data_IF_168193567280
#
_entry.id   IF_168193567280
#
_cell.length_a   1.000
_cell.length_b   1.000
_cell.length_c   1.000
_cell.angle_alpha   90.00
_cell.angle_beta   90.00
_cell.angle_gamma   90.00
#
_symmetry.space_group_name_H-M   'P 1'
#
loop_
_entity.id
_entity.type
_entity.pdbx_description
1 polymer ?
#
# COMPACT_ATOMS: atom_id res chain seq x y z
N UNK A 1 -23.57 0.03 5.17
CA UNK A 1 -24.29 1.72 4.98
C UNK A 1 -23.86 2.80 3.77
N UNK A 2 -22.43 2.58 3.01
CA UNK A 2 -22.50 3.75 2.12
C UNK A 2 -23.10 3.67 0.64
N UNK A 3 -23.28 2.33 0.33
CA UNK A 3 -24.41 1.16 -0.44
C UNK A 3 -25.53 1.29 -0.33
N UNK A 4 -26.49 1.67 1.18
CA UNK A 4 -27.43 1.58 1.25
C UNK A 4 -27.88 -0.08 1.93
N UNK A 5 -26.69 -0.74 1.67
CA UNK A 5 -27.10 -2.12 1.62
C UNK A 5 -26.88 -2.79 3.44
N UNK A 6 -28.02 -3.25 4.22
CA UNK A 6 -28.57 -3.75 5.10
C UNK A 6 -27.97 -5.06 5.22
N UNK A 7 -27.15 -5.35 6.09
CA UNK A 7 -25.79 -6.66 6.63
C UNK A 7 -27.75 -7.38 6.91
N UNK A 8 -28.41 -7.72 7.80
CA UNK A 8 -29.28 -8.58 8.17
C UNK A 8 -30.24 -9.31 7.34
N UNK A 9 -30.04 -10.90 7.86
CA UNK A 9 -30.57 -11.14 7.07
C UNK A 9 -30.27 -12.02 6.04
N UNK A 10 -29.19 -11.52 5.17
CA UNK A 10 -28.73 -11.27 4.23
C UNK A 10 -27.31 -12.56 4.22
N UNK A 11 -26.59 -13.07 3.20
CA UNK A 11 -25.46 -13.72 2.54
C UNK A 11 -24.54 -13.12 1.81
N UNK A 12 -23.08 -12.64 2.41
CA UNK A 12 -22.39 -12.05 2.36
C UNK A 12 -21.49 -13.13 1.21
N UNK A 13 -21.13 -13.09 0.24
CA UNK A 13 -20.08 -14.03 -0.69
C UNK A 13 -19.10 -13.37 -1.10
N UNK A 14 -17.59 -13.14 -0.63
CA UNK A 14 -16.57 -12.76 -1.06
C UNK A 14 -15.97 -14.08 -1.48
N UNK A 15 -15.52 -13.56 -2.85
CA UNK A 15 -15.12 -14.39 -3.59
C UNK A 15 -13.35 -13.49 -3.66
N UNK A 16 -12.65 -14.57 -4.24
CA UNK A 16 -11.01 -14.36 -4.31
C UNK A 16 -10.21 -13.87 -3.02
N UNK A 17 -11.04 -13.85 -2.16
CA UNK A 17 -10.52 -14.16 -0.64
C UNK A 17 -9.31 -13.73 0.02
N UNK A 18 -8.21 -14.68 -1.12
CA UNK A 18 -7.27 -14.65 -0.16
C UNK A 18 -6.12 -13.41 0.18
N UNK A 19 -6.30 -12.59 -0.34
CA UNK A 19 -6.08 -11.15 0.21
C UNK A 19 -6.90 -10.12 1.14
N UNK A 20 -7.91 -10.77 1.43
CA UNK A 20 -9.80 -10.41 2.44
C UNK A 20 -8.75 -9.35 3.79
N UNK A 21 -7.70 -10.59 4.63
CA UNK A 21 -7.27 -9.62 5.69
C UNK A 21 -6.24 -8.43 5.39
N UNK A 22 -5.83 -8.27 4.68
CA UNK A 22 -4.90 -7.69 4.27
C UNK A 22 -5.48 -6.12 3.36
N UNK A 23 -6.63 -6.75 2.10
CA UNK A 23 -7.25 -5.50 1.92
C UNK A 23 -7.88 -4.92 2.55
N UNK A 24 -8.34 -5.52 4.34
CA UNK A 24 -9.54 -4.39 4.72
C UNK A 24 -8.22 -3.87 6.33
N UNK A 25 -6.96 -4.41 6.51
CA UNK A 25 -5.69 -3.51 7.31
C UNK A 25 -5.77 -2.51 6.01
N UNK A 26 -5.44 -2.81 5.16
CA UNK A 26 -4.93 -1.46 4.22
C UNK A 26 -5.89 -0.44 3.74
N UNK A 27 -7.24 -0.88 3.96
CA UNK A 27 -8.50 -0.28 3.78
C UNK A 27 -8.75 0.98 4.63
N UNK A 28 -8.13 0.61 5.72
CA UNK A 28 -8.07 1.17 7.51
C UNK A 28 -6.98 1.49 7.61
N UNK A 29 -5.64 1.71 7.35
CA UNK A 29 -4.53 2.53 7.51
C UNK A 29 -4.95 3.92 6.60
N UNK A 30 -4.25 4.84 7.12
CA UNK A 30 -4.41 5.56 6.44
C UNK A 30 -2.98 6.56 7.03
N UNK A 31 -2.51 7.33 6.12
CA UNK A 31 -1.39 7.86 5.96
C UNK A 31 -1.34 9.70 5.78
N UNK A 32 -0.85 10.44 6.47
CA UNK A 32 -0.86 12.15 6.19
C UNK A 32 0.85 12.33 6.32
N UNK A 33 1.06 13.15 5.18
CA UNK A 33 2.73 13.71 4.73
C UNK A 33 2.32 15.06 5.44
N UNK A 34 3.61 15.51 5.51
CA UNK A 34 3.87 16.46 6.39
C UNK A 34 3.33 18.12 5.22
N UNK A 35 3.69 17.43 3.75
CA UNK A 35 3.43 18.64 3.24
C UNK A 35 1.30 19.05 3.65
N UNK A 36 0.91 17.65 3.63
CA UNK A 36 -0.53 17.61 3.70
C UNK A 36 -0.69 17.97 5.08
N UNK A 37 -0.31 17.92 5.82
CA UNK A 37 -0.36 18.47 7.45
C UNK A 37 -0.52 19.72 7.34
N UNK A 38 0.58 20.32 7.08
CA UNK A 38 0.96 21.90 6.56
C UNK A 38 0.07 22.61 5.82
N UNK A 39 -0.25 22.03 4.35
CA UNK A 39 -1.09 22.81 3.56
C UNK A 39 -2.54 22.80 4.57
N UNK A 40 -3.10 21.55 5.30
CA UNK A 40 -4.59 21.74 6.45
C UNK A 40 -4.64 22.53 7.27
N UNK A 41 -3.12 22.56 8.16
CA UNK A 41 -3.40 23.64 9.43
C UNK A 41 -3.19 25.42 8.48
N UNK A 42 -2.73 25.33 8.02
CA UNK A 42 -2.99 26.14 6.94
C UNK A 42 -4.34 26.95 6.33
N UNK A 43 -5.08 26.12 6.12
CA UNK A 43 -6.42 25.95 5.61
C UNK A 43 -7.41 26.65 6.55
N UNK A 44 -7.46 25.65 7.87
CA UNK A 44 -7.87 25.80 8.97
C UNK A 44 -7.78 27.01 9.57
N UNK A 45 -6.18 27.57 9.82
CA UNK A 45 -6.07 28.76 10.69
C UNK A 45 -6.39 29.81 9.54
N UNK A 46 -6.26 30.15 8.12
CA UNK A 46 -6.64 31.31 7.89
C UNK A 46 -8.44 31.50 8.06
N UNK A 47 -9.05 29.83 8.04
CA UNK A 47 -10.45 30.08 7.89
C UNK A 47 -10.76 30.54 9.31
N UNK A 48 -9.95 30.22 10.78
CA UNK A 48 -10.24 30.62 11.81
C UNK A 48 -10.14 32.52 11.78
N UNK A 49 -8.78 32.39 11.42
CA UNK A 49 -8.59 34.16 11.69
C UNK A 49 -9.30 35.27 10.98
N UNK A 50 -10.09 34.46 9.29
CA UNK A 50 -10.91 35.33 8.87
C UNK A 50 -12.37 35.27 9.51
N UNK A 51 -12.93 34.44 10.04
CA UNK A 51 -14.59 34.04 10.79
C UNK A 51 -14.12 34.22 12.48
N UNK A 52 -13.21 34.40 13.25
CA UNK A 52 -13.25 34.19 14.60
C UNK A 52 -14.53 34.46 14.99
N UNK A 53 -14.24 36.18 14.69
CA UNK A 53 -15.41 37.41 15.01
C UNK A 53 -16.82 36.70 14.77
N UNK A 54 -17.16 35.98 14.06
CA UNK A 54 -18.37 35.69 13.56
C UNK A 54 -18.95 34.08 14.20
N UNK A 55 -17.81 33.42 14.62
CA UNK A 55 -18.08 32.06 14.95
C UNK A 55 -18.69 31.87 16.46
N UNK A 56 -19.55 30.96 17.19
CA UNK A 56 -20.03 30.46 18.24
C UNK A 56 -18.90 30.38 19.19
N UNK A 57 -18.80 30.77 20.28
CA UNK A 57 -17.73 30.44 21.43
C UNK A 57 -17.39 28.50 21.21
N UNK A 58 -18.46 27.78 20.86
CA UNK A 58 -18.09 26.72 21.24
C UNK A 58 -17.30 25.99 19.62
N UNK A 59 -17.99 26.89 18.81
CA UNK A 59 -17.35 26.41 16.97
C UNK A 59 -15.66 26.66 17.15
N UNK A 60 -15.64 27.84 18.07
CA UNK A 60 -14.58 28.51 18.10
C UNK A 60 -13.44 27.65 18.80
N UNK A 61 -13.58 27.40 19.87
CA UNK A 61 -13.46 26.17 20.71
C UNK A 61 -12.91 24.56 19.67
N UNK A 62 -13.68 24.31 19.24
CA UNK A 62 -13.41 23.01 18.77
C UNK A 62 -12.16 23.29 17.41
N UNK A 63 -12.63 24.41 16.28
CA UNK A 63 -11.34 25.07 15.40
C UNK A 63 -10.16 25.07 16.41
N UNK A 64 -10.04 25.77 17.49
CA UNK A 64 -8.57 25.83 17.96
C UNK A 64 -8.29 24.30 18.42
N UNK A 65 -8.68 23.66 19.18
CA UNK A 65 -8.46 22.13 19.32
C UNK A 65 -8.37 21.27 18.00
N UNK A 66 -9.03 21.90 16.90
CA UNK A 66 -7.95 21.34 15.87
C UNK A 66 -6.91 21.49 15.57
N UNK A 67 -6.77 22.66 15.52
CA UNK A 67 -5.78 23.27 15.36
C UNK A 67 -4.20 22.90 16.44
N UNK A 68 -4.90 22.95 17.45
CA UNK A 68 -3.55 22.42 18.72
C UNK A 68 -3.31 21.12 17.92
N UNK A 69 -4.09 20.16 17.84
CA UNK A 69 -4.03 18.71 17.58
C UNK A 69 -3.06 19.16 15.85
N UNK A 70 -3.40 19.65 14.65
CA UNK A 70 -2.70 19.27 13.57
C UNK A 70 -1.24 19.79 14.04
N UNK A 71 -0.92 21.16 14.92
CA UNK A 71 0.39 21.70 15.65
C UNK A 71 1.26 20.82 16.04
N UNK A 72 0.30 19.77 17.21
CA UNK A 72 1.26 18.79 17.60
C UNK A 72 1.35 17.58 17.06
N UNK A 73 1.09 17.27 15.98
CA UNK A 73 1.38 16.23 14.92
C UNK A 73 2.04 16.92 14.20
N UNK A 74 2.31 17.82 13.48
CA UNK A 74 3.72 18.34 13.17
C UNK A 74 4.94 19.03 13.79
N UNK A 75 4.42 18.67 15.14
CA UNK A 75 5.89 19.08 16.27
C UNK A 75 6.00 17.00 16.36
N UNK A 76 5.65 16.20 16.20
CA UNK A 76 5.91 14.65 15.93
C UNK A 76 6.83 14.41 14.89
N UNK A 77 6.86 15.10 13.55
CA UNK A 77 7.57 14.96 12.67
C UNK A 77 8.90 15.86 12.35
N UNK A 78 9.04 16.90 13.32
CA UNK A 78 10.11 17.67 13.59
C UNK A 78 11.35 17.39 14.48
N UNK A 79 10.87 16.82 15.55
CA UNK A 79 11.58 16.57 16.60
C UNK A 79 12.18 17.99 17.40
N UNK A 80 11.89 19.74 16.81
CA UNK A 80 12.56 21.01 17.18
C UNK A 80 11.13 21.31 18.09
N UNK A 81 11.43 21.83 19.52
CA UNK A 81 10.71 22.52 20.40
C UNK A 81 10.34 23.77 19.69
N UNK A 82 10.93 24.05 18.33
CA UNK A 82 10.41 26.17 18.05
C UNK A 82 10.46 25.86 16.40
N UNK A 83 9.34 25.76 16.12
CA UNK A 83 8.75 25.81 14.81
C UNK A 83 8.70 26.95 14.35
N UNK A 84 8.98 27.33 13.33
CA UNK A 84 9.27 29.15 12.95
C UNK A 84 7.62 29.90 13.42
N UNK A 85 7.34 30.86 13.87
CA UNK A 85 6.12 31.75 14.69
C UNK A 85 5.14 31.69 13.53
N UNK A 86 5.76 32.13 12.20
CA UNK A 86 4.97 32.53 11.17
C UNK A 86 4.62 31.20 10.34
N UNK A 87 3.57 31.41 9.88
CA UNK A 87 2.90 29.98 9.04
C UNK A 87 3.38 30.42 8.01
N UNK A 88 4.04 29.23 7.42
CA UNK A 88 4.09 29.50 5.91
C UNK A 88 4.59 28.27 5.15
N UNK A 89 3.81 28.07 4.43
CA UNK A 89 3.63 26.36 3.81
C UNK A 89 5.20 26.27 3.27
N UNK A 90 5.83 27.25 2.41
CA UNK A 90 6.84 26.84 1.76
C UNK A 90 7.98 26.67 2.70
N UNK A 91 8.14 27.53 3.93
CA UNK A 91 9.11 27.70 4.96
C UNK A 91 8.94 26.16 5.37
N UNK A 92 8.06 25.52 5.89
CA UNK A 92 8.03 24.76 6.39
C UNK A 92 7.76 23.38 6.06
N UNK A 93 7.49 23.24 4.60
CA UNK A 93 7.77 22.31 3.80
C UNK A 93 8.84 22.18 3.56
N UNK A 94 10.12 23.04 3.34
CA UNK A 94 11.16 22.63 3.40
C UNK A 94 11.98 23.18 4.35
N UNK A 95 11.45 23.11 5.62
CA UNK A 95 11.96 23.09 6.89
C UNK A 95 13.36 21.23 7.21
N UNK A 96 14.75 21.63 6.99
CA UNK A 96 15.44 20.50 7.33
C UNK A 96 15.55 20.17 8.36
N UNK A 97 15.11 18.67 8.39
CA UNK A 97 14.68 18.12 9.44
C UNK A 97 15.78 16.96 9.78
N UNK A 98 16.43 16.67 9.08
CA UNK A 98 17.63 15.72 9.31
C UNK A 98 18.88 15.94 8.26
N UNK A 99 19.93 16.14 8.64
CA UNK A 99 20.91 16.19 7.60
C UNK A 99 21.83 15.05 6.94
N UNK A 100 21.62 14.31 7.62
CA UNK A 100 21.58 12.87 7.01
C UNK A 100 20.46 12.56 5.98
N UNK A 101 20.79 11.83 4.70
CA UNK A 101 19.99 11.02 4.14
C UNK A 101 18.84 9.69 4.54
N UNK A 102 19.19 9.22 5.14
CA UNK A 102 19.10 8.18 5.73
C UNK A 102 17.53 8.33 6.45
N UNK A 103 16.24 7.73 5.68
CA UNK A 103 15.16 7.37 6.68
C UNK A 103 15.20 7.01 7.63
N UNK A 104 14.65 7.56 8.80
CA UNK A 104 13.79 6.72 10.07
C UNK A 104 12.69 6.86 10.10
N UNK A 105 12.65 5.55 10.66
CA UNK A 105 11.29 5.49 10.95
C UNK A 105 10.99 4.66 12.61
N UNK A 106 10.21 5.03 13.03
CA UNK A 106 9.86 5.07 14.84
C UNK A 106 8.25 4.41 14.83
N UNK A 107 8.02 3.43 15.21
CA UNK A 107 6.74 2.85 15.83
C UNK A 107 6.05 2.81 16.82
N UNK A 108 5.02 3.09 17.16
CA UNK A 108 4.25 3.65 17.97
C UNK A 108 3.03 2.59 18.26
N UNK A 109 2.86 2.55 19.84
CA UNK A 109 1.32 1.77 20.07
C UNK A 109 0.43 3.63 20.05
N UNK A 110 -0.87 3.11 19.59
CA UNK A 110 -1.83 4.19 19.70
C UNK A 110 -1.63 5.69 20.59
N UNK A 111 -2.14 4.92 22.02
CA UNK A 111 -2.30 5.77 22.78
C UNK A 111 -1.17 6.03 23.36
N UNK A 112 0.52 5.75 23.14
CA UNK A 112 1.72 6.22 23.57
C UNK A 112 1.78 7.31 22.88
N UNK A 113 1.75 7.03 21.43
CA UNK A 113 1.70 8.38 20.50
C UNK A 113 0.58 9.46 20.81
N UNK A 114 -0.43 9.49 21.23
CA UNK A 114 -1.04 10.16 21.68
C UNK A 114 -0.99 11.24 22.74
N UNK A 115 -0.44 10.34 23.61
CA UNK A 115 0.13 11.04 25.28
C UNK A 115 1.73 11.84 24.63
N UNK A 116 2.12 10.71 23.48
CA UNK A 116 3.62 11.50 23.93
C UNK A 116 3.71 12.88 22.67
N UNK A 117 2.62 12.73 21.29
CA UNK A 117 2.40 13.93 20.90
C UNK A 117 2.15 15.46 21.74
N UNK A 118 1.53 15.14 23.23
CA UNK A 118 0.48 15.69 23.12
C UNK A 118 -0.98 16.52 23.10
N UNK A 119 -1.71 14.89 22.56
CA UNK A 119 -2.79 15.37 21.67
C UNK A 119 -3.73 14.72 23.61
N UNK A 120 -4.41 15.62 23.86
CA UNK A 120 -5.59 15.16 25.38
C UNK A 120 -6.73 15.75 25.11
N UNK A 121 -6.86 15.98 23.52
CA UNK A 121 -8.49 16.59 23.30
C UNK A 121 -9.44 15.40 23.00
N UNK A 122 -10.80 15.33 23.20
CA UNK A 122 -11.56 14.44 22.76
C UNK A 122 -11.59 14.24 21.65
N UNK A 123 -10.74 13.30 20.38
CA UNK A 123 -11.08 13.29 18.96
C UNK A 123 -11.94 12.42 18.37
N UNK A 124 -12.90 12.63 19.07
CA UNK A 124 -14.75 11.89 18.82
C UNK A 124 -15.54 12.87 18.75
N UNK A 125 -15.24 14.13 19.92
CA UNK A 125 -16.07 15.19 19.62
C UNK A 125 -15.97 16.15 18.55
N UNK A 126 -14.35 16.15 17.88
CA UNK A 126 -14.10 17.03 17.29
C UNK A 126 -13.99 16.06 15.39
N UNK A 127 -14.37 14.56 15.71
CA UNK A 127 -14.80 14.28 14.58
C UNK A 127 -16.07 14.36 14.06
N UNK A 128 -16.75 14.27 15.63
CA UNK A 128 -18.54 14.45 15.36
C UNK A 128 -18.60 15.91 14.75
N UNK A 129 -17.93 17.20 15.21
CA UNK A 129 -17.82 18.54 14.82
C UNK A 129 -17.30 18.45 13.61
N UNK A 130 -16.40 18.31 13.01
CA UNK A 130 -16.37 18.19 11.72
C UNK A 130 -17.36 17.91 10.39
N UNK A 131 -18.33 16.02 11.17
CA UNK A 131 -19.26 16.02 10.16
C UNK A 131 -20.00 17.07 10.35
N UNK A 132 -20.69 17.06 11.21
CA UNK A 132 -22.04 17.78 11.88
C UNK A 132 -21.92 19.27 11.23
N UNK A 133 -20.91 20.11 10.92
CA UNK A 133 -20.61 21.44 10.28
C UNK A 133 -20.19 21.38 9.26
N UNK A 134 -19.69 20.53 8.67
CA UNK A 134 -19.34 19.63 7.16
C UNK A 134 -18.15 20.32 6.85
N UNK A 135 -17.04 20.93 7.63
CA UNK A 135 -16.50 21.94 7.86
C UNK A 135 -14.98 21.52 6.79
N UNK A 136 -14.82 20.33 6.07
CA UNK A 136 -14.69 19.59 4.79
C UNK A 136 -14.97 20.69 3.73
N UNK A 137 -16.39 20.65 3.56
CA UNK A 137 -16.83 21.37 2.26
C UNK A 137 -17.08 22.54 2.28
N UNK A 138 -16.75 23.31 3.95
CA UNK A 138 -16.34 24.67 4.17
C UNK A 138 -15.43 25.06 3.66
N UNK A 139 -14.45 24.84 3.94
CA UNK A 139 -12.84 24.57 4.05
C UNK A 139 -12.57 24.65 2.60
N UNK A 140 -12.99 23.75 1.85
CA UNK A 140 -13.23 23.40 0.26
C UNK A 140 -13.33 24.93 -0.83
N UNK A 141 -14.54 25.24 0.55
CA UNK A 141 -15.45 26.29 -0.71
C UNK A 141 -14.60 27.61 -0.28
N UNK A 142 -14.02 27.92 0.82
CA UNK A 142 -13.23 28.90 1.31
C UNK A 142 -12.09 29.12 0.54
N UNK A 143 -11.28 27.98 0.39
CA UNK A 143 -9.89 27.53 -0.70
C UNK A 143 -10.44 28.71 -2.06
N UNK A 144 -11.16 28.10 -2.49
CA UNK A 144 -11.48 28.24 -4.07
C UNK A 144 -12.36 29.66 -3.85
N UNK A 145 -12.66 30.36 -2.71
CA UNK A 145 -13.06 31.77 -2.65
C UNK A 145 -11.63 32.63 -2.53
N UNK A 146 -10.85 32.22 -1.58
CA UNK A 146 -9.53 33.12 -0.99
C UNK A 146 -8.45 32.40 -1.23
N UNK A 147 -7.75 32.14 -2.54
CA UNK A 147 -6.24 31.27 -2.74
C UNK A 147 -5.35 31.54 -2.27
N UNK A 148 -4.53 31.09 -1.88
CA UNK A 148 -3.10 31.22 -1.22
C UNK A 148 -2.49 32.34 -1.73
N UNK A 149 -1.86 32.67 -3.21
CA UNK A 149 -1.70 33.04 -3.92
C UNK A 149 -1.78 33.05 -5.26
N UNK A 150 -1.83 34.63 -6.22
CA UNK A 150 -2.20 34.22 -7.06
C UNK A 150 -1.25 33.75 -8.26
N UNK A 151 0.25 33.65 -8.39
CA UNK A 151 1.55 33.30 -8.71
C UNK A 151 1.89 32.11 -8.92
N UNK A 152 1.28 30.81 -8.26
CA UNK A 152 1.75 29.64 -7.75
C UNK A 152 1.09 28.44 -8.40
N UNK A 153 -0.50 29.28 -9.19
CA UNK A 153 -1.40 28.62 -9.88
C UNK A 153 -0.85 27.97 -11.15
N UNK A 154 0.51 27.55 -11.53
CA UNK A 154 0.77 26.66 -13.25
C UNK A 154 0.46 25.37 -13.14
N UNK A 155 0.00 25.05 -12.38
CA UNK A 155 -0.33 23.28 -11.79
C UNK A 155 -1.47 22.70 -11.44
N UNK A 156 -2.67 22.18 -12.15
CA UNK A 156 -3.87 21.90 -11.82
C UNK A 156 -3.57 20.72 -10.55
N UNK A 157 -2.25 19.98 -10.47
CA UNK A 157 -2.31 19.33 -9.42
C UNK A 157 -1.75 19.46 -7.92
N UNK A 158 -1.05 20.81 -7.88
CA UNK A 158 -1.12 21.40 -6.65
C UNK A 158 -2.11 22.22 -6.05
N UNK A 159 -3.39 23.16 -6.65
CA UNK A 159 -4.77 23.30 -6.06
C UNK A 159 -5.55 21.93 -6.11
N UNK A 160 -5.59 20.66 -6.58
CA UNK A 160 -6.36 19.82 -6.08
C UNK A 160 -5.64 19.36 -4.38
N UNK A 161 -4.27 19.11 -4.35
CA UNK A 161 -3.41 18.65 -3.28
C UNK A 161 -4.19 19.37 -2.13
N UNK A 162 -3.94 20.78 -2.29
CA UNK A 162 -3.93 21.64 -1.30
C UNK A 162 -5.98 21.68 -1.00
N UNK A 163 -6.63 21.83 -1.87
CA UNK A 163 -7.90 21.15 -1.88
C UNK A 163 -8.27 20.67 -1.10
N UNK A 164 -7.78 19.07 -1.34
CA UNK A 164 -8.13 17.80 -0.38
C UNK A 164 -7.17 17.99 1.38
N UNK A 165 -6.18 18.72 1.41
CA UNK A 165 -5.50 18.33 2.90
C UNK A 165 -6.37 17.72 3.64
N UNK A 166 -7.22 19.06 3.99
CA UNK A 166 -8.24 19.20 4.42
C UNK A 166 -9.09 18.04 5.26
N UNK A 167 -9.62 16.95 4.29
CA UNK A 167 -10.15 16.01 4.05
C UNK A 167 -9.23 14.92 4.53
N UNK A 168 -8.00 14.83 4.03
CA UNK A 168 -7.33 13.46 4.42
C UNK A 168 -6.88 13.45 5.63
N UNK A 169 -6.52 15.07 6.23
CA UNK A 169 -6.43 15.01 7.60
C UNK A 169 -7.64 14.92 8.73
N UNK A 170 -9.00 14.91 8.34
CA UNK A 170 -10.10 14.58 9.27
C UNK A 170 -10.30 13.14 8.86
N UNK A 171 -10.01 12.21 7.65
CA UNK A 171 -9.67 10.87 7.63
C UNK A 171 -8.60 10.27 8.40
N UNK A 172 -7.66 10.90 8.45
CA UNK A 172 -6.67 10.31 9.65
C UNK A 172 -7.03 10.62 11.34
N UNK A 173 -6.97 11.71 10.92
CA UNK A 173 -7.76 11.79 12.84
C UNK A 173 -9.29 11.03 12.71
N UNK A 174 -10.08 10.51 12.29
CA UNK A 174 -10.62 9.35 12.12
C UNK A 174 -10.07 7.94 12.67
N UNK A 175 -8.75 7.65 12.01
CA UNK A 175 -7.76 6.72 12.17
C UNK A 175 -7.10 6.40 13.36
N UNK A 176 -7.16 8.24 14.50
CA UNK A 176 -6.37 8.03 15.35
C UNK A 176 -7.74 7.72 16.67
N UNK A 177 -8.48 7.21 16.51
CA UNK A 177 -9.82 6.67 17.56
C UNK A 177 -9.93 5.64 17.35
N UNK A 178 -9.27 4.85 16.57
CA UNK A 178 -9.69 3.30 17.15
C UNK A 178 -8.97 2.30 18.37
N UNK A 179 -9.82 1.46 18.61
CA UNK A 179 -8.99 1.06 19.50
C UNK A 179 -7.60 0.70 19.81
N UNK A 180 -6.59 0.70 20.97
CA UNK A 180 -5.60 0.95 21.09
C UNK A 180 -4.89 -0.11 20.47
N UNK A 181 -5.30 -1.30 20.54
CA UNK A 181 -4.77 -2.56 19.56
C UNK A 181 -5.12 -3.26 18.33
N UNK A 182 -5.87 -2.28 17.84
CA UNK A 182 -6.35 -2.18 16.53
C UNK A 182 -5.31 -2.00 15.43
N UNK A 183 -4.02 -0.98 15.99
CA UNK A 183 -3.00 -0.56 15.22
C UNK A 183 -1.93 0.33 15.58
N UNK A 184 -0.71 0.70 14.85
CA UNK A 184 0.18 1.23 15.16
C UNK A 184 0.38 2.59 14.26
N UNK A 185 1.00 3.85 14.76
CA UNK A 185 1.40 4.77 14.62
C UNK A 185 2.69 4.70 14.00
N UNK A 186 3.01 4.73 12.61
CA UNK A 186 4.57 4.71 12.10
C UNK A 186 4.50 6.27 11.64
N UNK A 187 5.36 6.81 12.72
CA UNK A 187 6.30 8.22 12.01
C UNK A 187 7.63 8.22 11.45
N UNK A 188 8.14 8.74 9.98
CA UNK A 188 8.63 8.43 9.40
C UNK A 188 9.35 9.93 9.19
N UNK A 189 10.23 10.19 9.79
CA UNK A 189 11.22 11.84 9.18
C UNK A 189 12.46 10.97 8.32
N UNK A 190 12.02 12.35 7.32
CA UNK A 190 13.09 12.18 6.28
C UNK A 190 13.85 13.98 6.18
N UNK A 191 14.86 14.15 5.07
CA UNK A 191 15.22 15.48 5.05
C UNK A 191 14.82 16.66 5.10
N UNK A 192 13.48 16.62 4.78
CA UNK A 192 12.34 17.41 4.89
C UNK A 192 10.88 17.21 5.68
N UNK A 193 10.89 18.58 6.22
CA UNK A 193 9.50 18.40 6.47
C UNK A 193 8.10 17.83 5.78
N UNK A 194 8.72 18.47 4.74
CA UNK A 194 7.27 18.14 3.88
C UNK A 194 7.06 16.47 3.13
N UNK A 195 8.55 15.90 3.31
CA UNK A 195 8.79 14.27 2.86
C UNK A 195 8.26 13.63 4.18
N UNK A 196 8.40 14.12 5.71
CA UNK A 196 7.88 13.60 6.48
C UNK A 196 6.30 12.78 6.25
N UNK A 197 6.23 12.03 7.28
CA UNK A 197 4.66 11.22 7.08
C UNK A 197 4.21 10.67 8.70
N UNK A 198 2.95 10.44 8.84
CA UNK A 198 2.60 9.57 10.02
C UNK A 198 1.47 8.60 8.99
N UNK A 199 1.55 7.40 9.74
CA UNK A 199 0.78 6.39 9.28
C UNK A 199 0.44 5.94 10.33
N UNK A 200 -0.89 5.77 10.32
CA UNK A 200 -1.66 4.44 11.27
C UNK A 200 -1.97 3.16 10.17
N UNK A 201 -1.24 2.33 10.88
CA UNK A 201 -1.54 0.90 10.14
C UNK A 201 -2.26 0.08 11.16
N UNK A 202 -3.17 -0.08 10.17
CA UNK A 202 -4.13 -1.45 11.04
C UNK A 202 -3.89 -2.39 11.17
N UNK A 203 -3.74 -3.18 12.14
CA UNK A 203 -3.77 -4.53 12.63
C UNK A 203 -4.38 -5.73 12.40
N UNK A 204 -5.48 -5.11 12.88
CA UNK A 204 -6.52 -6.11 13.66
C UNK A 204 -7.49 -5.92 12.27
N UNK A 205 -7.72 -7.40 11.62
CA UNK A 205 -9.01 -7.25 10.94
C UNK A 205 -10.40 -7.29 11.36
N UNK A 206 -10.67 -8.10 12.28
CA UNK A 206 -11.68 -8.37 13.28
C UNK A 206 -12.77 -7.32 13.71
N UNK A 207 -11.88 -5.95 14.07
CA UNK A 207 -12.56 -4.68 14.43
C UNK A 207 -13.01 -4.04 13.46
N UNK A 208 -12.73 -4.59 12.04
CA UNK A 208 -13.89 -3.77 10.79
C UNK A 208 -14.68 -4.80 10.31
N UNK A 209 -14.73 -6.36 10.15
CA UNK A 209 -14.75 -7.44 9.81
C UNK A 209 -16.14 -7.30 10.75
N UNK A 210 -16.24 -7.19 11.99
CA UNK A 210 -16.93 -7.78 13.26
C UNK A 210 -18.30 -7.95 12.78
N UNK A 211 -18.95 -6.06 12.35
CA UNK A 211 -20.15 -6.03 11.97
C UNK A 211 -20.90 -6.94 10.62
N UNK A 212 -19.56 -7.41 9.64
CA UNK A 212 -20.60 -8.13 8.61
C UNK A 212 -20.46 -9.90 9.03
N UNK A 213 -19.47 -10.34 9.95
CA UNK A 213 -19.84 -11.43 10.49
C UNK A 213 -20.59 -11.90 11.30
N UNK A 214 -20.75 -10.54 12.32
CA UNK A 214 -22.18 -11.02 13.17
C UNK A 214 -23.47 -10.63 12.75
N UNK A 215 -23.89 -9.79 11.76
CA UNK A 215 -25.13 -9.25 11.59
C UNK A 215 -25.82 -10.09 10.32
N UNK A 216 -24.44 -10.68 9.41
CA UNK A 216 -24.92 -11.50 8.20
C UNK A 216 -25.70 -12.50 8.29
N UNK A 217 -26.61 -12.67 7.93
CA UNK A 217 -27.08 -14.45 8.17
C UNK A 217 -26.53 -15.69 7.54
N UNK A 218 -25.39 -15.26 6.98
CA UNK A 218 -24.11 -16.54 6.51
C UNK A 218 -23.07 -15.44 5.75
N UNK A 219 -21.78 -15.87 5.97
CA UNK A 219 -20.28 -15.15 5.22
C UNK A 219 -19.80 -16.25 4.57
N UNK A 220 -19.41 -16.18 3.33
CA UNK A 220 -18.96 -17.08 2.71
C UNK A 220 -17.98 -16.46 2.12
N UNK A 221 -16.84 -17.31 1.90
CA UNK A 221 -15.40 -16.79 1.71
C UNK A 221 -14.98 -18.21 0.65
N UNK A 222 -14.21 -17.25 -0.03
CA UNK A 222 -14.15 -18.21 -1.37
C UNK A 222 -12.56 -17.70 -1.77
N UNK A 223 -12.12 -18.71 -2.19
CA UNK A 223 -10.54 -18.49 -2.78
C UNK A 223 -9.70 -19.69 -3.01
N UNK A 224 -8.84 -19.48 -4.31
CA UNK A 224 -7.74 -20.62 -4.51
C UNK A 224 -6.80 -20.71 -4.10
N UNK A 225 -6.52 -19.94 -3.29
CA UNK A 225 -5.09 -19.52 -2.68
C UNK A 225 -4.91 -19.07 -1.06
N UNK A 226 -5.98 -19.51 -0.23
CA UNK A 226 -6.22 -19.19 1.01
C UNK A 226 -5.39 -19.90 2.13
N UNK A 227 -4.20 -20.50 1.47
CA UNK A 227 -3.57 -21.40 2.60
C UNK A 227 -2.54 -20.85 2.91
N UNK A 228 -2.26 -21.04 4.86
CA UNK A 228 -3.04 -21.34 5.33
C UNK A 228 -3.96 -21.15 5.66
N UNK A 229 -5.35 -22.13 5.52
CA UNK A 229 -6.87 -21.31 5.89
C UNK A 229 -6.66 -20.82 7.40
N UNK A 230 -5.83 -21.64 8.44
CA UNK A 230 -5.67 -21.43 9.55
C UNK A 230 -5.82 -19.90 10.26
N UNK A 231 -4.98 -19.16 9.90
CA UNK A 231 -4.55 -17.94 9.81
C UNK A 231 -5.99 -17.09 9.33
N UNK A 232 -6.48 -17.09 8.37
CA UNK A 232 -7.42 -16.57 7.66
C UNK A 232 -8.71 -17.01 9.01
N UNK A 233 -8.65 -17.99 9.54
CA UNK A 233 -10.03 -17.95 10.10
C UNK A 233 -9.94 -17.57 11.64
N UNK A 234 -8.74 -17.68 12.52
CA UNK A 234 -8.12 -16.90 13.15
C UNK A 234 -8.66 -15.25 13.14
N UNK A 235 -7.85 -14.80 12.11
CA UNK A 235 -8.48 -13.22 12.31
C UNK A 235 -9.59 -12.98 12.21
N UNK A 236 -10.37 -13.18 10.64
CA UNK A 236 -11.41 -12.89 10.54
C UNK A 236 -12.95 -13.27 10.99
N UNK A 237 -12.82 -14.77 11.64
CA UNK A 237 -13.68 -15.47 12.26
C UNK A 237 -13.69 -15.52 13.69
N UNK A 238 -12.99 -16.03 14.61
CA UNK A 238 -12.25 -16.49 15.54
C UNK A 238 -12.41 -15.28 16.54
N UNK A 239 -11.72 -14.14 16.12
CA UNK A 239 -11.37 -12.47 16.24
C UNK A 239 -12.58 -11.99 16.31
N UNK A 240 -13.55 -11.79 15.51
CA UNK A 240 -14.78 -11.74 15.78
C UNK A 240 -15.77 -12.03 16.66
N UNK A 241 -15.54 -12.80 17.58
CA UNK A 241 -16.22 -14.25 18.32
C UNK A 241 -16.93 -14.89 17.84
N UNK A 242 -16.60 -15.45 16.69
CA UNK A 242 -17.51 -16.29 15.98
C UNK A 242 -16.72 -17.80 16.66
N UNK A 243 -17.82 -18.64 17.11
CA UNK A 243 -17.56 -20.23 17.64
C UNK A 243 -16.62 -20.93 16.88
N UNK A 244 -15.81 -21.95 17.12
CA UNK A 244 -15.45 -22.72 16.15
C UNK A 244 -16.57 -23.86 15.06
N UNK A 245 -17.05 -24.07 16.01
CA UNK A 245 -18.42 -25.21 15.21
C UNK A 245 -19.37 -24.35 15.01
N UNK A 246 -19.20 -22.70 14.36
CA UNK A 246 -20.34 -22.50 13.14
C UNK A 246 -19.34 -22.25 12.31
N UNK A 247 -17.52 -22.35 12.24
CA UNK A 247 -17.28 -22.46 10.91
C UNK A 247 -17.16 -23.42 9.90
N UNK A 248 -17.47 -23.12 8.85
CA UNK A 248 -17.59 -24.56 8.17
C UNK A 248 -16.08 -24.58 7.17
N UNK A 249 -15.77 -25.32 6.81
CA UNK A 249 -14.86 -25.38 6.17
C UNK A 249 -14.60 -27.06 4.86
N UNK A 250 -14.34 -26.04 3.59
CA UNK A 250 -14.55 -27.19 2.65
C UNK A 250 -12.87 -26.83 1.49
N UNK A 251 -12.65 -28.01 1.35
CA UNK A 251 -11.10 -27.72 0.18
C UNK A 251 -11.60 -28.71 -0.50
N UNK A 252 -12.13 -28.40 -2.04
CA UNK A 252 -11.33 -29.33 -2.90
C UNK A 252 -10.43 -30.06 -3.15
N UNK A 253 -10.24 -31.20 -3.90
CA UNK A 253 -9.02 -31.42 -4.86
C UNK A 253 -8.85 -30.54 -5.71
N UNK A 254 -6.93 -30.47 -6.32
CA UNK A 254 -7.08 -30.06 -7.70
C UNK A 254 -8.04 -30.77 -8.87
N UNK A 255 -8.54 -29.76 -9.91
CA UNK A 255 -9.02 -30.25 -11.11
C UNK A 255 -7.67 -30.97 -11.84
N UNK A 256 -6.28 -30.03 -11.77
CA UNK A 256 -5.69 -30.64 -12.38
C UNK A 256 -4.88 -31.88 -12.23
N UNK A 257 -4.50 -33.10 -12.51
CA UNK A 257 -4.31 -34.03 -11.85
C UNK A 257 -2.38 -33.61 -11.43
N UNK A 258 -2.00 -34.37 -10.56
CA UNK A 258 -0.59 -34.13 -9.25
C UNK A 258 0.73 -34.32 -11.20
N UNK A 259 0.67 -35.51 -12.61
CA UNK A 259 1.14 -35.80 -13.36
C UNK A 259 1.42 -34.73 -13.86
N UNK A 260 0.42 -33.15 -14.15
CA UNK A 260 0.37 -32.61 -15.36
C UNK A 260 1.29 -31.26 -14.12
N UNK A 261 1.24 -30.85 -13.36
CA UNK A 261 1.85 -29.77 -12.72
C UNK A 261 3.70 -30.66 -11.89
N UNK A 262 4.23 -29.98 -12.24
CA UNK A 262 5.90 -30.27 -11.66
C UNK A 262 6.34 -28.87 -10.57
N UNK A 263 6.29 -29.16 -8.92
CA UNK A 263 6.86 -28.18 -9.13
C UNK A 263 8.15 -28.48 -8.21
N UNK A 264 9.31 -27.76 -8.26
CA UNK A 264 10.58 -27.83 -7.92
C UNK A 264 11.28 -26.90 -7.42
N UNK A 265 11.95 -27.07 -5.65
CA UNK A 265 12.71 -25.99 -5.47
C UNK A 265 13.84 -25.90 -5.72
N UNK A 266 14.70 -25.47 -6.25
CA UNK A 266 15.95 -25.62 -6.64
C UNK A 266 17.08 -24.56 -5.94
N UNK A 267 18.10 -25.13 -5.09
CA UNK A 267 18.35 -24.24 -3.73
C UNK A 267 19.66 -23.95 -4.34
N UNK A 268 20.74 -24.76 -5.38
CA UNK A 268 21.47 -23.97 -5.86
C UNK A 268 21.79 -24.13 -7.43
N UNK A 269 22.60 -23.53 -8.02
CA UNK A 269 23.11 -23.27 -9.16
C UNK A 269 23.46 -24.47 -10.06
N UNK A 270 23.86 -24.55 -11.69
CA UNK A 270 24.50 -25.55 -12.49
C UNK A 270 26.02 -25.50 -11.65
N UNK A 271 26.74 -24.61 -11.10
CA UNK A 271 27.86 -24.31 -10.35
C UNK A 271 28.01 -25.29 -8.96
N UNK A 272 27.23 -25.30 -8.35
CA UNK A 272 26.53 -25.50 -7.10
C UNK A 272 27.00 -24.28 -5.51
N UNK A 273 26.55 -23.10 -6.61
CA UNK A 273 26.45 -21.83 -5.98
C UNK A 273 25.05 -22.24 -5.26
N UNK A 274 24.87 -21.86 -4.19
CA UNK A 274 23.47 -21.79 -3.13
C UNK A 274 22.65 -20.25 -3.64
N UNK A 275 21.02 -20.28 -4.26
CA UNK A 275 20.95 -19.73 -4.20
C UNK A 275 20.29 -18.51 -2.94
N UNK A 276 20.54 -17.80 -2.21
CA UNK A 276 20.23 -17.15 -0.74
C UNK A 276 19.77 -15.90 -1.50
N UNK A 277 18.45 -15.43 -2.24
CA UNK A 277 18.24 -14.14 -2.30
C UNK A 277 17.75 -12.99 -0.93
N UNK A 278 18.58 -12.94 -0.05
CA UNK A 278 18.02 -12.22 1.51
C UNK A 278 18.52 -10.75 0.70
N UNK A 279 17.99 -9.42 1.32
CA UNK A 279 18.26 -8.60 0.66
C UNK A 279 19.31 -7.67 1.21
N UNK A 280 20.76 -8.74 1.62
CA UNK A 280 21.99 -7.98 1.28
C UNK A 280 22.65 -9.12 0.55
N UNK A 281 22.51 -9.96 -0.17
CA UNK A 281 22.81 -11.51 -0.84
C UNK A 281 22.33 -11.19 -2.62
N UNK A 282 20.62 -10.55 -2.57
CA UNK A 282 20.73 -10.36 -3.47
C UNK A 282 21.37 -9.19 -4.81
N UNK A 283 22.51 -8.80 -4.45
CA UNK A 283 23.74 -7.88 -5.32
C UNK A 283 24.77 -8.81 -5.84
N UNK A 284 24.78 -10.28 -5.28
CA UNK A 284 25.93 -10.86 -5.40
C UNK A 284 25.94 -11.51 -7.10
N UNK A 285 26.92 -11.35 -7.60
CA UNK A 285 27.05 -11.17 -9.29
C UNK A 285 27.66 -12.89 -9.29
N UNK A 286 28.09 -13.53 -8.52
CA UNK A 286 27.69 -15.11 -8.55
C UNK A 286 26.67 -15.82 -8.56
N UNK A 287 25.92 -15.43 -7.56
CA UNK A 287 24.40 -15.84 -7.61
C UNK A 287 23.67 -15.58 -9.06
N UNK A 288 23.81 -14.34 -9.55
CA UNK A 288 23.17 -13.54 -10.82
C UNK A 288 23.92 -14.18 -11.58
N UNK A 289 25.20 -14.50 -11.62
CA UNK A 289 25.60 -15.68 -13.18
C UNK A 289 24.74 -16.87 -13.23
N UNK A 290 24.93 -17.72 -12.14
CA UNK A 290 24.04 -19.03 -11.62
C UNK A 290 22.63 -19.35 -12.25
N UNK A 291 21.76 -18.07 -11.84
CA UNK A 291 20.65 -17.94 -12.10
C UNK A 291 20.74 -17.48 -13.68
N UNK A 292 21.53 -16.50 -14.14
CA UNK A 292 21.33 -16.35 -15.72
C UNK A 292 21.51 -18.03 -16.77
N UNK A 293 22.15 -18.44 -15.93
CA UNK A 293 22.89 -20.01 -16.50
C UNK A 293 21.24 -21.13 -16.45
N UNK A 294 20.89 -20.98 -15.04
CA UNK A 294 20.06 -21.48 -15.16
C UNK A 294 18.55 -20.78 -16.12
N UNK A 295 18.13 -19.87 -16.18
CA UNK A 295 17.28 -19.27 -16.86
C UNK A 295 18.09 -19.42 -17.98
N UNK A 296 19.15 -19.53 -18.95
CA UNK A 296 19.09 -20.23 -20.39
C UNK A 296 19.00 -21.79 -20.61
N UNK A 297 19.19 -22.06 -19.44
CA UNK A 297 18.63 -23.87 -19.69
C UNK A 297 16.93 -23.96 -19.79
N UNK A 298 16.44 -23.07 -18.84
CA UNK A 298 14.75 -23.62 -18.67
C UNK A 298 14.31 -22.61 -20.58
N UNK A 299 15.11 -21.63 -20.74
CA UNK A 299 14.29 -21.02 -21.91
C UNK A 299 15.33 -22.25 -23.00
N UNK A 300 16.14 -22.64 -23.33
CA UNK A 300 16.34 -23.84 -24.11
C UNK A 300 15.21 -25.25 -23.96
N UNK A 301 14.93 -25.53 -22.71
CA UNK A 301 14.26 -26.95 -22.84
C UNK A 301 12.46 -26.67 -22.85
N UNK A 302 11.95 -25.23 -22.28
CA UNK A 302 10.89 -25.37 -21.92
C UNK A 302 9.98 -24.49 -22.99
N UNK A 303 9.11 -25.61 -23.64
CA UNK A 303 8.87 -24.50 -25.45
C UNK A 303 7.77 -23.53 -24.84
N UNK A 304 7.12 -22.62 -25.76
CA UNK A 304 6.09 -21.46 -25.63
C UNK A 304 6.63 -20.37 -24.42
N UNK A 305 5.82 -20.00 -23.41
CA UNK A 305 6.03 -19.04 -22.45
C UNK A 305 6.73 -19.29 -21.49
N UNK A 306 7.04 -18.61 -20.73
CA UNK A 306 8.34 -19.03 -19.38
C UNK A 306 7.83 -17.30 -18.47
N UNK A 307 7.28 -17.83 -17.68
CA UNK A 307 7.64 -16.22 -16.57
C UNK A 307 8.56 -16.67 -15.49
N UNK A 308 8.52 -15.78 -15.16
CA UNK A 308 9.69 -15.40 -14.16
C UNK A 308 9.39 -14.19 -12.95
N UNK A 309 9.18 -14.42 -11.82
CA UNK A 309 8.50 -13.54 -10.98
C UNK A 309 9.75 -13.51 -9.70
N UNK A 310 10.67 -12.06 -9.71
CA UNK A 310 11.39 -11.02 -8.75
C UNK A 310 10.13 -11.18 -7.65
N UNK A 311 10.82 -10.34 -6.14
CA UNK A 311 10.33 -9.99 -5.06
C UNK A 311 10.38 -8.81 -5.32
N UNK A 312 10.78 -8.22 -6.62
CA UNK A 312 10.88 -6.44 -5.90
C UNK A 312 11.27 -6.48 -7.74
N UNK A 313 11.32 -4.72 -8.09
CA UNK A 313 11.42 -4.11 -9.29
C UNK A 313 12.61 -3.37 -9.10
N UNK A 314 13.54 -3.27 -7.67
CA UNK A 314 14.72 -2.96 -8.02
C UNK A 314 15.71 -4.46 -7.90
N UNK A 315 14.95 -5.23 -7.54
CA UNK A 315 15.91 -6.92 -7.87
C UNK A 315 15.74 -6.77 -9.48
N UNK A 316 14.65 -6.57 -9.66
CA UNK A 316 14.63 -7.33 -11.48
C UNK A 316 15.76 -6.21 -12.46
N UNK A 317 15.38 -4.95 -11.72
CA UNK A 317 16.40 -3.74 -12.31
C UNK A 317 17.97 -4.16 -12.55
N UNK A 318 18.37 -4.61 -10.81
CA UNK A 318 19.30 -4.91 -11.35
C UNK A 318 20.12 -5.95 -11.58
N UNK A 319 19.21 -7.26 -11.72
CA UNK A 319 19.61 -8.25 -12.55
C UNK A 319 19.26 -8.59 -13.96
N UNK A 320 18.75 -7.63 -14.43
CA UNK A 320 18.45 -7.17 -16.14
C UNK A 320 19.21 -6.36 -16.35
N UNK A 321 20.10 -5.21 -15.76
CA UNK A 321 21.09 -4.62 -16.11
C UNK A 321 22.38 -5.70 -15.60
N UNK A 322 22.56 -6.26 -15.10
CA UNK A 322 23.80 -7.03 -14.88
C UNK A 322 24.16 -8.38 -15.82
N UNK A 323 22.66 -8.90 -16.12
CA UNK A 323 21.79 -10.27 -17.59
C UNK A 323 23.07 -9.48 -19.05
N UNK A 324 22.87 -7.75 -19.01
CA UNK A 324 23.17 -7.37 -20.06
C UNK A 324 24.56 -6.79 -20.21
N UNK A 325 24.91 -6.50 -19.46
CA UNK A 325 26.74 -6.50 -19.00
C UNK A 325 27.01 -7.52 -19.35
N UNK A 326 26.59 -8.51 -18.66
CA UNK A 326 27.25 -10.00 -18.94
C UNK A 326 27.11 -10.78 -20.08
N UNK A 327 26.54 -10.08 -21.13
CA UNK A 327 25.78 -10.83 -22.56
C UNK A 327 24.90 -11.77 -22.29
N UNK A 328 24.21 -12.16 -21.13
CA UNK A 328 23.21 -13.24 -20.73
C UNK A 328 22.09 -12.99 -21.50
N UNK A 329 21.76 -11.86 -21.44
CA UNK A 329 20.21 -11.62 -22.50
C UNK A 329 20.46 -11.85 -23.64
N UNK A 330 21.50 -11.72 -24.65
CA UNK A 330 21.91 -11.87 -25.58
C UNK A 330 21.72 -13.54 -26.21
N UNK A 331 22.14 -14.48 -24.89
CA UNK A 331 21.86 -16.05 -24.63
C UNK A 331 20.73 -16.09 -24.83
N UNK A 332 19.64 -15.89 -23.73
CA UNK A 332 18.53 -15.93 -24.08
C UNK A 332 17.41 -15.00 -25.33
N UNK A 333 17.73 -14.53 -25.88
CA UNK A 333 17.20 -14.29 -26.71
C UNK A 333 17.13 -14.73 -27.88
N UNK A 334 18.04 -15.70 -28.78
CA UNK A 334 18.55 -16.35 -29.52
C UNK A 334 17.46 -17.29 -29.23
N UNK A 335 16.28 -17.65 -28.16
CA UNK A 335 15.77 -19.31 -27.84
C UNK A 335 14.62 -18.64 -27.58
N UNK A 336 14.68 -17.25 -26.96
CA UNK A 336 12.83 -16.98 -26.77
C UNK A 336 12.56 -15.07 -26.96
N UNK A 337 12.10 -14.71 -27.32
CA UNK A 337 11.93 -13.46 -27.12
C UNK A 337 11.56 -12.97 -25.65
N UNK A 338 12.51 -11.85 -25.24
CA UNK A 338 12.46 -11.04 -23.58
C UNK A 338 11.41 -10.04 -23.60
N UNK A 339 10.47 -9.97 -22.51
CA UNK A 339 9.32 -9.08 -21.97
C UNK A 339 9.45 -8.93 -20.74
N UNK A 340 9.15 -7.88 -20.29
CA UNK A 340 9.57 -6.91 -18.69
C UNK A 340 8.11 -6.36 -18.63
N UNK A 341 7.42 -6.70 -17.21
CA UNK A 341 6.85 -5.80 -16.67
C UNK A 341 6.92 -4.20 -17.08
N UNK A 342 5.32 -3.92 -17.27
CA UNK A 342 5.84 -2.18 -17.50
C UNK A 342 5.57 -1.81 -16.31
N UNK A 343 6.24 -0.45 -15.88
CA UNK A 343 5.80 0.32 -14.65
C UNK A 343 4.66 0.92 -14.93
N UNK A 344 3.97 1.38 -15.88
CA UNK A 344 2.85 1.78 -16.36
C UNK A 344 1.97 0.83 -16.51
N UNK A 345 0.75 0.82 -15.59
CA UNK A 345 -0.43 -0.36 -15.92
C UNK A 345 -1.57 0.01 -17.50
N UNK A 346 -1.19 1.69 -18.01
CA UNK A 346 -1.53 1.38 -19.98
C UNK A 346 -1.03 0.79 -20.65
N UNK A 347 0.32 0.24 -20.28
CA UNK A 347 1.11 -0.69 -21.11
C UNK A 347 1.20 -1.86 -20.99
N UNK A 348 0.82 -2.39 -20.26
CA UNK A 348 0.30 -4.25 -19.55
C UNK A 348 -0.30 -4.90 -20.64
N UNK A 349 -1.33 -4.11 -21.58
CA UNK A 349 -2.16 -4.87 -22.07
C UNK A 349 -1.28 -4.81 -23.76
N UNK A 350 -0.53 -4.10 -24.00
CA UNK A 350 0.63 -3.97 -25.43
C UNK A 350 1.56 -4.74 -25.04
N UNK A 351 2.15 -5.28 -24.02
CA UNK A 351 3.25 -6.17 -23.76
C UNK A 351 2.48 -7.43 -23.53
N UNK A 352 1.30 -7.89 -23.31
CA UNK A 352 0.63 -9.12 -22.92
C UNK A 352 0.26 -9.31 -24.73
N UNK A 353 -0.44 -8.55 -25.22
CA UNK A 353 -0.68 -9.20 -26.59
C UNK A 353 0.52 -9.00 -27.10
N UNK A 354 1.85 -8.52 -27.18
CA UNK A 354 2.95 -8.81 -27.88
C UNK A 354 3.93 -9.98 -27.31
N UNK A 355 3.67 -10.27 -26.02
CA UNK A 355 4.03 -11.72 -25.65
C UNK A 355 3.37 -12.89 -26.22
N UNK A 356 1.90 -12.66 -26.07
CA UNK A 356 0.97 -13.42 -26.59
C UNK A 356 1.19 -14.11 -28.43
N UNK A 357 1.18 -12.91 -28.97
CA UNK A 357 1.88 -13.04 -30.45
C UNK A 357 2.82 -13.70 -30.78
N UNK A 358 4.23 -13.36 -29.77
CA UNK A 358 5.77 -13.88 -30.05
C UNK A 358 5.57 -15.42 -30.11
N UNK A 359 4.84 -16.08 -28.33
CA UNK A 359 4.12 -17.47 -28.30
C UNK A 359 3.23 -18.03 -29.51
N UNK A 360 2.52 -17.27 -30.05
CA UNK A 360 1.76 -18.51 -31.06
C UNK A 360 2.38 -18.05 -32.46
N UNK A 361 3.11 -17.19 -33.01
CA UNK A 361 4.20 -17.58 -33.92
C UNK A 361 5.00 -18.41 -33.81
N UNK A 362 5.13 -19.20 -32.66
CA UNK A 362 6.44 -20.50 -32.82
C UNK A 362 7.97 -19.99 -32.12
N UNK A 363 7.99 -18.36 -31.49
CA UNK A 363 9.16 -17.84 -30.91
C UNK A 363 9.67 -18.15 -29.77
N UNK A 364 8.45 -18.43 -28.74
CA UNK A 364 8.27 -18.31 -27.50
C UNK A 364 8.35 -16.85 -27.05
N UNK A 365 8.37 -16.60 -25.42
CA UNK A 365 8.27 -15.94 -25.03
C UNK A 365 9.04 -16.49 -23.36
N UNK A 366 10.13 -14.88 -23.02
CA UNK A 366 9.91 -14.82 -22.15
C UNK A 366 9.87 -13.66 -21.22
N UNK A 367 8.48 -13.43 -20.31
CA UNK A 367 8.64 -12.49 -19.13
C UNK A 367 9.08 -12.65 -18.17
N UNK A 368 9.47 -11.02 -17.97
CA UNK A 368 10.20 -11.06 -16.67
C UNK A 368 8.75 -10.53 -15.57
N UNK A 369 8.21 -10.56 -14.40
CA UNK A 369 7.25 -9.72 -13.86
C UNK A 369 7.95 -10.07 -12.56
N UNK A 370 7.06 -9.12 -11.19
CA UNK A 370 7.13 -8.83 -9.96
C UNK A 370 5.79 -9.90 -9.30
N UNK A 371 6.37 -10.28 -8.30
CA UNK A 371 4.96 -11.11 -7.46
C UNK A 371 4.54 -10.05 -6.86
N UNK A 372 3.16 -10.17 -6.94
CA UNK A 372 2.36 -8.67 -6.20
C UNK A 372 2.14 -7.53 -7.23
N UNK A 373 2.96 -7.41 -8.82
CA UNK A 373 3.33 -6.70 -9.23
C UNK A 373 1.63 -6.89 -10.27
N UNK A 374 1.99 -5.66 -11.07
CA UNK A 374 0.38 -5.57 -11.96
C UNK A 374 0.00 -6.95 -13.24
N UNK A 375 1.30 -7.58 -13.32
CA UNK A 375 0.99 -8.91 -14.13
C UNK A 375 0.84 -9.90 -13.26
N UNK A 376 0.63 -9.81 -12.05
CA UNK A 376 0.99 -11.55 -11.36
C UNK A 376 -0.52 -11.35 -10.79
N UNK A 377 -1.47 -10.49 -10.69
CA UNK A 377 -3.11 -10.32 -10.37
C UNK A 377 -3.60 -10.02 -11.58
N UNK A 378 -5.01 -10.69 -11.76
CA UNK A 378 -6.34 -10.83 -12.75
C UNK A 378 -5.50 -10.87 -13.66
N UNK A 379 -4.55 -11.82 -14.00
CA UNK A 379 -4.01 -12.17 -15.49
C UNK A 379 -4.22 -13.54 -15.59
N UNK A 380 -4.82 -14.34 -16.29
CA UNK A 380 -4.93 -15.86 -16.97
C UNK A 380 -3.79 -16.02 -17.84
N UNK A 381 -2.73 -16.61 -17.35
CA UNK A 381 -1.71 -17.54 -18.04
C UNK A 381 -2.06 -18.91 -18.75
N UNK A 382 -3.10 -18.61 -19.65
CA UNK A 382 -3.75 -20.08 -20.24
C UNK A 382 -2.78 -20.96 -21.02
N UNK A 383 -2.64 -22.28 -20.96
CA UNK A 383 -1.67 -22.79 -21.53
C UNK A 383 -0.21 -22.62 -21.85
N UNK A 384 -0.04 -22.66 -23.22
CA UNK A 384 1.03 -22.10 -23.84
C UNK A 384 1.89 -21.03 -23.68
N UNK A 385 0.75 -19.51 -22.86
CA UNK A 385 1.51 -18.31 -21.88
C UNK A 385 2.65 -18.31 -20.99
N UNK A 386 2.48 -19.89 -20.23
CA UNK A 386 2.89 -19.85 -18.70
C UNK A 386 3.44 -21.37 -18.70
N UNK A 387 4.00 -22.19 -19.68
CA UNK A 387 4.18 -23.63 -19.57
C UNK A 387 5.44 -23.98 -18.72
N UNK A 388 6.31 -22.75 -17.55
CA UNK A 388 6.84 -22.41 -16.75
C UNK A 388 6.57 -21.34 -16.06
N UNK A 389 6.36 -21.32 -14.77
CA UNK A 389 6.95 -19.87 -14.19
C UNK A 389 7.82 -20.33 -12.88
N UNK A 390 8.72 -19.66 -13.09
CA UNK A 390 9.88 -19.28 -11.92
C UNK A 390 9.82 -18.08 -11.59
N UNK A 391 9.96 -18.36 -10.16
CA UNK A 391 10.05 -17.88 -8.76
C UNK A 391 11.41 -17.32 -8.31
N UNK A 392 11.80 -16.50 -8.33
CA UNK A 392 12.98 -15.90 -7.96
C UNK A 392 13.69 -15.30 -6.49
N UNK A 393 13.64 -15.80 -5.62
CA UNK A 393 13.65 -15.81 -4.20
C UNK A 393 12.51 -16.28 -3.06
N UNK A 394 11.83 -16.18 -2.05
CA UNK A 394 11.06 -15.90 -1.80
C UNK A 394 10.19 -14.50 -1.39
N UNK A 395 8.92 -14.46 -2.13
CA UNK A 395 8.19 -13.12 -2.03
C UNK A 395 7.57 -12.23 -0.62
#
# INVERSE_FOLDING_TARGET
EACGIEMGDNIVIIDEAHNLPDAICSMHSNDITGNQLIDSYGQLSRYHEKYKARLTAKNLLSIKQLLDVQLNLIKTLCSQENLPIVYDSEKWSNLVISSNSTEKSTTFDLIDYLCDAGIHVNLFQLIDYIKTNELTKKLHGFMSKYPVTKNELSDESTEYRISNSFAIFAQFLQALTNPRDDGKVIVTTKETLGQCSIRFFALRTSSFFNEIVNEARSVIVAGGTMRPISEFIDHLFLACGQPEEKIFQLSSNHIVPSENVLAVALPSGPKNIEFEFTAANRSNTAMMDELGRVLISLCSTIPDGLVVFFCSYDHLQKTYAYFEKTFVLNKIVTKKKIFMEPKRTSDVDNILTNYTKSIKNGTGGLLFSIVGGKMSEGINFSDELARCVCVVGMP
#
